data_IF_643003264127
#
_entry.id   IF_643003264127
#
_cell.length_a   1.000
_cell.length_b   1.000
_cell.length_c   1.000
_cell.angle_alpha   90.00
_cell.angle_beta   90.00
_cell.angle_gamma   90.00
#
_symmetry.space_group_name_H-M   'P 1'
#
loop_
_entity.id
_entity.type
_entity.pdbx_description
1 polymer ?
#
# COMPACT_ATOMS: atom_id res chain seq x y z
N UNK A 1 -54.32 -49.50 18.84
CA UNK A 1 -54.08 -48.66 19.81
C UNK A 1 -52.47 -48.15 19.45
N UNK A 2 -52.25 -47.10 19.47
CA UNK A 2 -51.11 -46.42 18.60
C UNK A 2 -49.51 -47.05 18.62
N UNK A 3 -48.99 -46.92 17.12
CA UNK A 3 -47.69 -46.65 17.08
C UNK A 3 -47.23 -45.59 17.46
N UNK A 4 -46.26 -45.56 18.29
CA UNK A 4 -44.91 -44.46 17.83
C UNK A 4 -43.49 -44.78 18.24
N UNK A 5 -43.30 -45.00 17.10
CA UNK A 5 -41.11 -45.78 17.09
C UNK A 5 -40.61 -43.83 17.73
N UNK A 6 -39.57 -44.47 18.51
CA UNK A 6 -39.07 -42.93 19.15
C UNK A 6 -37.54 -43.63 18.18
N UNK A 7 -37.55 -42.66 16.79
CA UNK A 7 -36.13 -42.66 15.98
C UNK A 7 -35.19 -41.06 16.78
N UNK A 8 -34.38 -41.65 17.62
CA UNK A 8 -33.94 -40.70 18.43
C UNK A 8 -32.50 -40.86 17.46
N UNK A 9 -32.63 -39.92 16.80
CA UNK A 9 -31.37 -39.86 15.96
C UNK A 9 -29.74 -39.42 16.76
N UNK A 10 -29.13 -40.11 16.91
CA UNK A 10 -27.99 -40.07 17.37
C UNK A 10 -26.79 -39.35 16.26
N UNK A 11 -26.88 -37.96 16.03
CA UNK A 11 -26.09 -37.44 15.14
C UNK A 11 -24.50 -37.65 15.89
N UNK A 12 -24.13 -38.78 15.52
CA UNK A 12 -22.24 -38.39 16.32
C UNK A 12 -21.86 -36.86 15.48
N UNK A 13 -21.48 -36.30 16.66
CA UNK A 13 -20.69 -35.49 16.28
C UNK A 13 -18.92 -36.08 16.39
N UNK A 14 -18.99 -35.97 14.52
CA UNK A 14 -17.45 -36.24 14.00
C UNK A 14 -16.70 -35.33 14.45
N UNK A 15 -16.06 -35.18 16.02
CA UNK A 15 -14.87 -34.19 15.84
C UNK A 15 -14.01 -33.97 15.28
N UNK A 16 -13.61 -32.36 15.19
CA UNK A 16 -12.57 -32.78 13.75
C UNK A 16 -11.32 -32.89 13.83
N UNK A 17 -11.00 -33.10 15.65
CA UNK A 17 -10.00 -34.65 15.44
C UNK A 17 -10.13 -36.05 14.24
N UNK A 18 -11.14 -35.98 14.03
CA UNK A 18 -11.28 -37.32 12.79
C UNK A 18 -10.46 -37.14 11.87
N UNK A 19 -10.68 -36.02 11.15
CA UNK A 19 -10.18 -35.82 9.85
C UNK A 19 -8.52 -35.22 10.24
N UNK A 20 -8.11 -34.98 11.23
CA UNK A 20 -6.50 -34.67 11.54
C UNK A 20 -5.80 -36.57 11.77
N UNK A 21 -6.32 -37.15 12.27
CA UNK A 21 -6.11 -38.71 12.66
C UNK A 21 -6.01 -39.36 11.02
N UNK A 22 -6.92 -39.53 10.04
CA UNK A 22 -6.75 -40.23 8.59
C UNK A 22 -5.25 -39.64 8.13
N UNK A 23 -4.99 -38.18 7.96
CA UNK A 23 -3.93 -38.15 7.38
C UNK A 23 -2.41 -38.69 8.61
N UNK A 24 -2.49 -38.26 9.31
CA UNK A 24 -1.01 -38.87 10.75
C UNK A 24 -0.14 -39.84 9.71
N UNK A 25 -1.49 -41.15 9.73
CA UNK A 25 -0.78 -42.36 9.72
C UNK A 25 -0.16 -42.86 8.08
N UNK A 26 -0.20 -41.86 7.30
CA UNK A 26 0.71 -42.17 6.03
C UNK A 26 1.71 -40.94 5.77
N UNK A 27 1.82 -39.88 6.47
CA UNK A 27 3.25 -38.76 6.60
C UNK A 27 4.15 -39.46 6.96
N UNK A 28 5.17 -39.02 6.15
CA UNK A 28 7.09 -39.31 6.51
C UNK A 28 6.96 -38.36 7.74
N UNK A 29 8.07 -37.96 8.79
CA UNK A 29 8.02 -37.29 9.97
C UNK A 29 8.68 -35.84 9.05
N UNK A 30 7.92 -35.25 9.16
CA UNK A 30 8.02 -33.40 8.44
C UNK A 30 7.45 -32.74 7.49
N UNK A 31 6.46 -33.93 7.19
CA UNK A 31 5.35 -32.96 6.13
C UNK A 31 4.21 -32.36 7.10
N UNK A 32 4.00 -31.03 7.69
CA UNK A 32 2.68 -30.49 8.26
C UNK A 32 1.93 -30.49 7.66
N UNK A 33 0.27 -31.07 7.79
CA UNK A 33 -0.92 -31.28 7.10
C UNK A 33 -1.21 -29.89 6.16
N UNK A 34 -0.74 -30.05 4.84
CA UNK A 34 -1.63 -29.03 4.06
C UNK A 34 -2.97 -28.31 3.98
N UNK A 35 -3.31 -27.68 4.16
CA UNK A 35 -5.08 -27.09 4.21
C UNK A 35 -5.03 -26.71 2.71
N UNK A 36 -5.85 -27.09 1.93
CA UNK A 36 -5.81 -26.32 0.62
C UNK A 36 -7.38 -25.52 0.59
N UNK A 37 -8.30 -25.63 1.06
CA UNK A 37 -9.80 -24.76 1.40
C UNK A 37 -9.90 -24.72 2.99
N UNK A 38 -9.56 -23.32 3.72
CA UNK A 38 -9.53 -23.13 5.14
C UNK A 38 -10.44 -22.59 5.54
N UNK A 39 -11.23 -23.73 6.30
CA UNK A 39 -13.04 -23.28 6.43
C UNK A 39 -13.62 -22.96 8.20
N UNK A 40 -12.17 -23.12 9.12
CA UNK A 40 -12.01 -23.24 10.31
C UNK A 40 -10.54 -22.80 10.37
N UNK A 41 -9.75 -22.73 11.76
CA UNK A 41 -8.56 -22.44 11.81
C UNK A 41 -6.86 -23.33 11.49
N UNK A 42 -6.43 -22.74 10.78
CA UNK A 42 -4.95 -23.92 10.13
C UNK A 42 -3.41 -22.57 10.82
N UNK A 43 -2.38 -23.24 11.16
CA UNK A 43 -1.75 -22.30 11.95
C UNK A 43 0.08 -22.75 11.55
N UNK A 44 0.63 -22.08 11.00
CA UNK A 44 1.66 -22.67 10.64
C UNK A 44 2.27 -23.17 9.49
N UNK A 45 1.08 -23.26 8.46
CA UNK A 45 1.38 -24.31 7.03
C UNK A 45 2.03 -23.17 5.90
N UNK A 46 2.85 -24.33 4.88
CA UNK A 46 3.58 -23.61 4.07
C UNK A 46 2.59 -23.98 2.95
N UNK A 47 2.36 -22.90 2.08
CA UNK A 47 1.98 -22.49 0.72
C UNK A 47 2.85 -23.06 -0.01
N UNK A 48 2.72 -24.01 -0.57
CA UNK A 48 3.79 -24.23 -2.02
C UNK A 48 2.98 -24.28 -3.06
N UNK A 49 1.59 -24.99 -3.19
CA UNK A 49 0.10 -24.88 -3.93
C UNK A 49 -1.04 -23.90 -3.73
N UNK A 50 -2.14 -23.88 -4.19
CA UNK A 50 -2.97 -23.10 -3.82
C UNK A 50 -3.93 -23.38 -2.38
N UNK A 51 -3.97 -22.57 -2.04
CA UNK A 51 -4.57 -22.18 -0.74
C UNK A 51 -5.61 -21.44 -0.60
N UNK A 52 -7.00 -21.75 -0.35
CA UNK A 52 -7.87 -20.75 -0.24
C UNK A 52 -8.78 -20.93 1.21
N UNK A 53 -9.13 -19.38 1.60
CA UNK A 53 -9.19 -19.25 3.27
C UNK A 53 -10.43 -18.39 2.93
N UNK A 54 -11.90 -19.51 3.30
CA UNK A 54 -13.30 -19.44 2.65
C UNK A 54 -13.57 -18.26 3.95
N UNK A 55 -14.38 -17.77 4.16
CA UNK A 55 -15.54 -16.85 4.84
C UNK A 55 -15.40 -17.33 6.47
N UNK A 56 -15.06 -18.33 6.74
CA UNK A 56 -15.37 -18.79 8.19
C UNK A 56 -13.59 -19.53 8.63
N UNK A 57 -12.69 -19.06 7.32
CA UNK A 57 -11.67 -19.75 7.75
C UNK A 57 -10.67 -18.78 8.33
N UNK A 58 -9.64 -19.00 8.68
CA UNK A 58 -8.11 -18.27 9.51
C UNK A 58 -6.95 -19.15 9.61
N UNK A 59 -6.54 -18.65 8.71
CA UNK A 59 -4.99 -18.16 8.72
C UNK A 59 -3.95 -17.85 9.91
N UNK A 60 -3.27 -18.48 10.42
CA UNK A 60 -2.09 -18.15 11.31
C UNK A 60 -0.76 -18.39 11.04
N UNK A 61 -0.12 -17.65 10.97
CA UNK A 61 1.76 -17.62 9.92
C UNK A 61 1.68 -18.43 8.72
N UNK A 62 1.32 -18.35 7.81
CA UNK A 62 1.24 -18.84 6.66
C UNK A 62 2.38 -18.77 6.26
N UNK A 63 3.62 -19.38 5.63
CA UNK A 63 4.59 -19.33 4.97
C UNK A 63 4.30 -19.34 3.60
N UNK A 64 4.22 -18.65 2.96
CA UNK A 64 3.79 -18.67 1.15
C UNK A 64 5.33 -18.27 0.43
N UNK A 65 5.37 -19.99 -0.21
CA UNK A 65 7.12 -19.78 -0.82
C UNK A 65 7.05 -20.24 -2.22
N UNK A 66 8.08 -19.79 -3.55
CA UNK A 66 7.81 -20.93 -4.23
C UNK A 66 6.46 -20.11 -5.42
N UNK A 67 5.51 -21.00 -5.77
CA UNK A 67 4.46 -21.17 -6.43
C UNK A 67 3.32 -20.68 -5.73
N UNK A 68 3.21 -20.54 -4.58
CA UNK A 68 2.64 -20.76 -3.14
C UNK A 68 1.51 -19.08 -3.51
N UNK A 69 -0.12 -19.63 -3.69
CA UNK A 69 -0.82 -18.74 -3.49
C UNK A 69 -2.00 -19.32 -2.73
N UNK A 70 -2.06 -18.13 -1.93
CA UNK A 70 -3.10 -17.78 -0.48
C UNK A 70 -4.08 -16.51 -1.13
N UNK A 71 -5.43 -17.42 -1.34
CA UNK A 71 -6.26 -16.69 -1.68
C UNK A 71 -7.32 -16.64 -0.09
N UNK A 72 -7.33 -15.07 0.00
CA UNK A 72 -8.08 -14.86 1.47
C UNK A 72 -9.15 -14.75 0.66
N UNK A 73 -10.16 -15.20 0.43
CA UNK A 73 -11.66 -15.20 -0.18
C UNK A 73 -12.84 -14.64 0.96
N UNK A 74 -13.21 -13.39 1.67
CA UNK A 74 -13.94 -13.14 2.64
C UNK A 74 -13.56 -13.68 4.29
N UNK A 75 -12.68 -14.27 3.99
CA UNK A 75 -11.69 -15.49 5.13
C UNK A 75 -10.67 -13.88 5.90
N UNK A 76 -9.71 -14.98 7.06
CA UNK A 76 -8.85 -14.49 7.42
C UNK A 76 -7.47 -14.66 7.64
N UNK A 77 -6.40 -14.08 7.42
CA UNK A 77 -4.85 -14.14 7.48
C UNK A 77 -3.83 -13.68 8.11
N UNK A 78 -3.41 -14.11 9.20
CA UNK A 78 -2.43 -13.18 9.98
C UNK A 78 -1.30 -13.67 10.07
N UNK A 79 -0.31 -12.73 10.40
CA UNK A 79 1.45 -13.16 10.21
C UNK A 79 1.84 -13.39 9.08
N UNK A 80 0.87 -13.63 7.69
CA UNK A 80 1.65 -14.29 6.36
C UNK A 80 3.45 -13.65 6.40
N UNK A 81 4.31 -14.69 5.97
CA UNK A 81 4.94 -14.68 5.06
C UNK A 81 5.52 -15.04 4.00
N UNK A 82 5.30 -14.09 3.35
CA UNK A 82 5.26 -14.11 1.65
C UNK A 82 6.63 -14.32 0.93
N UNK A 83 7.65 -15.04 1.06
CA UNK A 83 8.92 -15.16 0.25
C UNK A 83 9.08 -15.07 -1.46
N UNK A 84 10.04 -14.73 -1.54
CA UNK A 84 10.10 -15.00 -3.27
C UNK A 84 9.63 -16.18 -3.66
N UNK A 85 8.76 -15.45 -5.08
CA UNK A 85 7.81 -16.04 -5.79
C UNK A 85 6.28 -16.85 -5.27
N UNK A 86 5.75 -16.77 -3.89
CA UNK A 86 4.65 -16.29 -3.43
C UNK A 86 3.60 -15.28 -3.67
N UNK A 87 2.33 -15.83 -3.57
CA UNK A 87 1.37 -14.40 -3.84
C UNK A 87 0.28 -15.10 -2.82
N UNK A 88 0.12 -13.62 -2.59
CA UNK A 88 -1.29 -13.83 -1.89
C UNK A 88 -2.26 -12.93 -2.33
N UNK A 89 -3.46 -13.30 -2.69
CA UNK A 89 -4.34 -12.71 -2.84
C UNK A 89 -5.61 -12.18 -1.75
N UNK A 90 -6.28 -11.36 -1.47
CA UNK A 90 -7.16 -10.36 -0.49
C UNK A 90 -8.19 -9.79 -0.69
N UNK A 91 -9.33 -10.95 -1.24
CA UNK A 91 -10.36 -10.36 -1.82
C UNK A 91 -11.96 -10.65 -0.50
N UNK A 92 -13.08 -9.65 -0.85
CA UNK A 92 -14.26 -10.21 -0.39
C UNK A 92 -14.86 -11.53 -1.07
N UNK A 93 -15.90 -12.07 -0.11
CA UNK A 93 -17.03 -12.67 -0.75
C UNK A 93 -18.09 -12.94 -0.14
N UNK A 94 -19.24 -11.96 -1.23
CA UNK A 94 -20.21 -11.64 -1.05
C UNK A 94 -20.19 -10.31 0.43
N UNK A 95 -21.14 -11.08 1.34
CA UNK A 95 -20.93 -9.75 2.49
C UNK A 95 -19.71 -9.64 2.95
N UNK A 96 -18.53 -10.65 3.22
CA UNK A 96 -17.89 -10.77 3.92
C UNK A 96 -16.38 -10.37 3.29
N UNK A 97 -15.58 -9.48 3.91
CA UNK A 97 -14.52 -8.95 3.64
C UNK A 97 -12.91 -9.68 3.87
N UNK A 98 -12.36 -9.91 2.86
CA UNK A 98 -11.25 -10.68 2.65
C UNK A 98 -10.41 -9.94 3.85
N UNK A 99 -9.40 -10.65 4.68
CA UNK A 99 -8.54 -10.14 5.64
C UNK A 99 -7.03 -10.37 5.64
N UNK A 100 -6.32 -9.44 5.32
CA UNK A 100 -4.62 -10.12 6.03
C UNK A 100 -3.96 -9.02 6.59
N UNK A 101 -3.84 -9.78 7.96
CA UNK A 101 -2.99 -8.87 8.78
C UNK A 101 -1.47 -9.21 9.07
N UNK A 102 -1.12 -8.03 9.51
CA UNK A 102 0.27 -8.40 9.98
C UNK A 102 1.74 -9.12 8.56
N UNK A 103 0.80 -9.24 7.41
CA UNK A 103 1.68 -9.48 6.46
C UNK A 103 3.11 -9.04 5.81
N UNK A 104 3.90 -10.06 6.20
CA UNK A 104 5.25 -9.69 5.56
C UNK A 104 5.84 -10.27 4.20
N UNK A 105 6.19 -9.24 3.40
CA UNK A 105 6.69 -9.64 2.11
C UNK A 105 7.66 -9.21 1.73
N UNK A 106 8.53 -10.60 1.50
CA UNK A 106 10.22 -10.75 1.20
C UNK A 106 10.44 -10.84 0.13
N UNK A 107 10.31 -10.39 -1.06
CA UNK A 107 10.66 -11.14 -2.70
C UNK A 107 9.18 -11.59 -2.92
N UNK A 108 8.27 -11.74 -2.52
CA UNK A 108 6.67 -12.45 -2.71
C UNK A 108 6.05 -10.78 -3.40
N UNK A 109 4.78 -11.11 -3.09
CA UNK A 109 3.62 -10.52 -3.81
C UNK A 109 2.41 -10.50 -2.74
N UNK A 110 2.04 -9.67 -2.77
CA UNK A 110 0.05 -9.32 -2.24
C UNK A 110 -0.24 -8.64 -3.07
N UNK A 111 -1.73 -8.87 -3.75
CA UNK A 111 -2.68 -8.15 -4.35
C UNK A 111 -3.84 -8.15 -3.48
N UNK A 112 -4.41 -6.92 -3.27
CA UNK A 112 -5.83 -6.51 -2.71
C UNK A 112 -6.57 -6.10 -3.30
N UNK A 113 -7.52 -6.99 -3.91
CA UNK A 113 -8.58 -7.00 -4.57
C UNK A 113 -9.69 -6.27 -3.84
N UNK A 114 -10.87 -5.79 -4.70
CA UNK A 114 -11.96 -5.41 -4.53
C UNK A 114 -12.76 -5.73 -3.19
N UNK A 115 -13.03 -5.53 -1.55
CA UNK A 115 -13.61 -6.15 -0.89
C UNK A 115 -12.42 -6.72 0.27
N UNK A 116 -11.29 -6.34 0.00
CA UNK A 116 -9.99 -6.92 0.95
C UNK A 116 -9.51 -5.70 1.68
N UNK A 117 -9.06 -5.98 2.60
CA UNK A 117 -8.90 -5.10 3.46
C UNK A 117 -6.86 -5.90 4.26
N UNK A 118 -6.20 -4.83 3.75
CA UNK A 118 -4.76 -5.48 4.66
C UNK A 118 -4.47 -4.43 5.48
N UNK A 119 -3.61 -5.15 6.95
CA UNK A 119 -3.35 -4.01 7.95
C UNK A 119 -2.15 -4.62 8.20
N UNK A 120 -1.19 -3.30 8.47
CA UNK A 120 0.19 -3.52 9.31
C UNK A 120 1.26 -4.41 7.99
N UNK A 121 0.96 -4.11 7.12
CA UNK A 121 2.10 -5.31 5.98
C UNK A 121 3.04 -4.64 6.22
N UNK A 122 4.61 -5.23 5.86
CA UNK A 122 5.62 -4.74 5.86
C UNK A 122 5.97 -5.30 4.10
N UNK A 123 6.47 -4.50 3.62
CA UNK A 123 6.90 -5.21 1.77
C UNK A 123 8.81 -4.68 2.14
N UNK A 124 9.41 -5.93 2.28
CA UNK A 124 11.12 -5.79 1.83
C UNK A 124 11.04 -5.88 0.61
N UNK A 125 12.89 -5.67 0.61
CA UNK A 125 13.20 -5.76 -0.60
C UNK A 125 12.55 -6.79 -1.67
N UNK A 126 12.47 -6.16 -3.06
CA UNK A 126 11.48 -6.52 -3.95
C UNK A 126 10.39 -7.31 -3.46
N UNK A 127 9.38 -7.06 -2.60
CA UNK A 127 8.11 -7.47 -2.23
C UNK A 127 7.31 -6.01 -3.02
N UNK A 128 6.38 -6.90 -3.56
CA UNK A 128 5.13 -5.63 -3.91
C UNK A 128 4.12 -6.17 -3.40
N UNK A 129 3.69 -4.90 -3.49
CA UNK A 129 1.91 -4.95 -2.87
C UNK A 129 1.16 -3.98 -3.65
N UNK A 130 0.16 -4.51 -4.40
CA UNK A 130 -0.96 -4.04 -5.45
C UNK A 130 -2.07 -3.95 -4.71
N UNK A 131 -2.88 -2.65 -4.06
CA UNK A 131 -4.05 -2.38 -3.83
C UNK A 131 -5.01 -1.74 -4.85
N UNK A 132 -5.82 -2.34 -4.96
CA UNK A 132 -6.54 -2.45 -6.88
C UNK A 132 -7.90 -1.32 -6.28
N UNK A 133 -8.35 -0.94 -7.50
CA UNK A 133 -9.76 -0.23 -6.94
C UNK A 133 -11.01 -0.90 -6.31
N UNK A 134 -11.26 -0.26 -5.11
CA UNK A 134 -12.55 -0.47 -3.61
C UNK A 134 -11.45 -1.26 -2.95
N UNK A 135 -10.37 -1.99 -2.72
CA UNK A 135 -9.36 -2.38 -1.61
C UNK A 135 -9.01 -1.05 -0.82
N UNK A 136 -8.82 -2.36 0.29
CA UNK A 136 -8.34 -0.94 1.24
C UNK A 136 -6.60 -1.63 1.91
N UNK A 137 -5.49 -0.67 1.75
CA UNK A 137 -4.31 -1.05 3.22
C UNK A 137 -4.33 -0.02 3.52
N UNK A 138 -4.28 -0.60 5.42
CA UNK A 138 -4.02 1.01 6.42
C UNK A 138 -2.75 0.24 6.90
N UNK A 139 -1.99 1.24 7.93
CA UNK A 139 -0.48 1.34 8.09
C UNK A 139 0.85 0.53 7.24
N UNK A 140 1.00 0.36 6.22
CA UNK A 140 1.76 -0.55 5.47
C UNK A 140 3.39 0.22 5.51
N UNK A 141 3.77 -0.34 6.27
CA UNK A 141 5.40 0.03 5.45
C UNK A 141 6.51 -0.71 4.68
N UNK A 142 6.63 0.40 3.93
CA UNK A 142 7.49 0.22 2.40
C UNK A 142 9.17 0.30 3.20
N UNK A 143 10.25 -0.80 3.15
CA UNK A 143 11.13 -0.81 3.36
C UNK A 143 12.42 -0.97 2.25
N UNK A 144 13.21 -0.42 2.46
CA UNK A 144 13.95 -0.20 1.35
C UNK A 144 13.80 -1.36 0.41
N UNK A 145 13.92 -0.94 -1.06
CA UNK A 145 13.58 -1.96 -2.34
C UNK A 145 12.47 -2.14 -2.22
N UNK A 146 11.19 -2.32 -1.76
CA UNK A 146 9.90 -2.67 -1.45
C UNK A 146 8.81 -1.58 -2.20
N UNK A 147 8.13 -2.33 -3.04
CA UNK A 147 6.85 -1.27 -3.87
C UNK A 147 5.44 -1.50 -3.48
N UNK A 148 4.83 -0.47 -3.17
CA UNK A 148 3.35 -0.43 -3.23
C UNK A 148 3.04 0.60 -4.80
N UNK A 149 1.57 -0.60 -4.81
CA UNK A 149 1.49 0.48 -6.16
C UNK A 149 -0.44 0.60 -5.59
N UNK A 150 -0.70 1.98 -5.80
CA UNK A 150 -2.28 2.16 -5.22
C UNK A 150 -2.80 2.40 -6.23
N UNK A 151 -3.82 1.61 -6.73
CA UNK A 151 -5.11 2.20 -7.62
C UNK A 151 -6.74 2.45 -6.58
N UNK A 152 -6.28 1.67 -5.43
CA UNK A 152 -7.42 1.99 -4.10
C UNK A 152 -7.30 2.76 -3.15
N UNK A 153 -7.48 2.71 -1.83
CA UNK A 153 -7.30 3.03 -0.87
C UNK A 153 -6.36 2.83 0.08
N UNK A 154 -4.84 3.81 0.64
CA UNK A 154 -3.89 3.41 0.97
C UNK A 154 -3.95 4.84 1.91
N UNK A 155 -4.02 4.45 3.74
CA UNK A 155 -4.06 5.10 4.75
C UNK A 155 -2.67 4.51 5.48
N UNK A 156 -2.43 6.03 5.96
CA UNK A 156 -1.40 5.46 7.31
C UNK A 156 0.07 4.89 6.56
N UNK A 157 0.60 5.03 5.48
CA UNK A 157 1.90 4.63 4.81
C UNK A 157 2.77 5.07 5.95
N UNK A 158 3.85 4.27 5.82
CA UNK A 158 4.87 4.66 6.26
C UNK A 158 6.36 3.89 5.03
N UNK A 159 6.85 5.56 4.30
CA UNK A 159 8.41 4.87 3.57
C UNK A 159 9.26 4.85 4.03
N UNK A 160 10.15 4.11 4.23
CA UNK A 160 11.64 3.84 4.95
C UNK A 160 12.53 2.80 3.53
N UNK A 161 12.65 3.60 2.66
CA UNK A 161 13.31 3.87 1.36
C UNK A 161 12.78 3.08 0.36
N UNK A 162 11.40 2.50 0.11
CA UNK A 162 10.73 2.14 -0.79
C UNK A 162 9.96 3.17 -1.90
N UNK A 163 9.48 2.77 -2.45
CA UNK A 163 8.75 3.29 -3.29
C UNK A 163 7.37 2.60 -3.02
N UNK A 164 6.13 4.21 -3.07
CA UNK A 164 4.98 3.98 -3.37
C UNK A 164 3.86 4.98 -4.39
N UNK A 165 3.42 4.48 -5.56
CA UNK A 165 2.78 4.55 -6.70
C UNK A 165 1.55 4.93 -6.69
N UNK A 166 1.07 6.15 -6.80
CA UNK A 166 -0.23 6.06 -6.71
C UNK A 166 -1.13 6.00 -7.80
N UNK A 167 -1.49 4.92 -8.71
CA UNK A 167 -2.51 5.37 -9.68
C UNK A 167 -3.88 6.27 -9.99
N UNK A 168 -3.99 6.07 -10.85
CA UNK A 168 -5.76 6.44 -11.66
C UNK A 168 -6.78 5.94 -10.39
N UNK A 169 -7.48 6.74 -9.87
CA UNK A 169 -8.25 6.63 -8.78
C UNK A 169 -7.97 6.06 -7.49
N UNK A 170 -6.68 5.40 -7.36
CA UNK A 170 -5.30 5.71 -6.39
C UNK A 170 -5.68 6.52 -5.12
N UNK A 171 -5.53 6.83 -3.82
CA UNK A 171 -6.03 7.74 -2.68
C UNK A 171 -4.98 7.03 -2.05
N UNK A 172 -4.01 7.85 -1.91
CA UNK A 172 -3.11 7.97 -0.24
C UNK A 172 -3.36 9.21 0.93
N UNK A 173 -3.86 8.55 1.84
CA UNK A 173 -3.78 9.70 2.97
C UNK A 173 -3.10 9.55 3.96
N UNK A 174 -2.21 10.52 4.17
CA UNK A 174 -1.51 10.64 5.46
C UNK A 174 -0.10 9.61 5.91
N UNK A 175 0.47 9.56 4.51
CA UNK A 175 1.67 9.19 3.92
C UNK A 175 2.70 9.56 5.22
N UNK A 176 3.54 9.13 5.64
CA UNK A 176 5.33 9.67 6.35
C UNK A 176 5.98 9.19 5.23
N UNK A 177 6.88 9.69 4.76
CA UNK A 177 8.10 9.74 4.06
C UNK A 177 9.40 9.74 5.13
N UNK A 178 10.00 8.61 5.31
CA UNK A 178 10.91 8.91 6.14
C UNK A 178 12.36 8.81 4.96
N UNK A 179 12.35 7.95 4.04
CA UNK A 179 13.07 8.03 3.33
C UNK A 179 12.70 7.19 1.91
N UNK A 180 13.11 7.41 1.01
CA UNK A 180 12.64 6.60 -0.77
C UNK A 180 11.62 8.05 -1.63
N UNK A 181 10.79 7.21 -1.83
CA UNK A 181 9.81 7.92 -2.67
C UNK A 181 8.43 7.83 -2.77
N UNK A 182 7.60 8.78 -3.10
CA UNK A 182 6.11 8.58 -3.48
C UNK A 182 5.60 9.53 -4.51
N UNK A 183 5.42 8.42 -5.93
CA UNK A 183 5.03 9.36 -7.14
C UNK A 183 3.35 9.20 -7.33
N UNK A 184 3.26 10.50 -7.77
CA UNK A 184 1.93 10.46 -7.92
C UNK A 184 1.34 10.67 -9.17
N UNK A 185 0.80 9.62 -9.80
CA UNK A 185 0.96 9.41 -11.43
C UNK A 185 -0.83 9.79 -11.32
N UNK A 186 -1.24 9.59 -13.20
CA UNK A 186 -1.97 10.66 -13.88
C UNK A 186 -3.56 9.66 -12.92
N UNK A 187 -4.10 10.47 -12.68
CA UNK A 187 -5.50 10.44 -11.87
C UNK A 187 -5.31 9.71 -10.28
N UNK A 188 -3.63 9.50 -9.70
CA UNK A 188 -3.77 9.31 -8.50
C UNK A 188 -3.67 10.40 -7.43
N UNK A 189 -4.27 10.55 -6.32
CA UNK A 189 -4.35 11.70 -5.48
C UNK A 189 -3.77 10.69 -4.09
N UNK A 190 -3.01 11.95 -3.54
CA UNK A 190 -2.21 12.33 -2.29
C UNK A 190 -2.43 13.37 -1.24
N UNK A 191 -3.35 12.82 -0.07
CA UNK A 191 -3.48 13.91 1.06
C UNK A 191 -2.42 13.93 1.92
N UNK A 192 -2.26 15.00 2.28
CA UNK A 192 -1.34 14.95 3.57
C UNK A 192 -0.24 14.26 3.72
N UNK A 193 0.65 14.47 3.45
CA UNK A 193 1.89 13.68 3.20
C UNK A 193 3.00 14.30 3.53
N UNK A 194 3.69 13.57 4.97
CA UNK A 194 5.38 14.49 5.32
C UNK A 194 6.21 13.87 5.10
N UNK A 195 6.75 14.43 4.50
CA UNK A 195 8.53 14.12 3.42
C UNK A 195 10.06 14.71 4.17
N UNK A 196 10.20 13.56 4.80
CA UNK A 196 11.37 13.86 5.34
C UNK A 196 12.80 14.18 4.54
N UNK A 197 14.05 14.52 5.35
CA UNK A 197 15.52 14.49 4.80
C UNK A 197 15.81 13.25 3.88
N UNK A 198 16.49 13.85 2.70
CA UNK A 198 16.63 12.96 1.65
C UNK A 198 15.07 11.79 0.89
N UNK A 199 14.29 12.35 1.06
CA UNK A 199 12.93 11.59 0.48
C UNK A 199 12.55 12.92 -0.38
N UNK A 200 11.44 12.00 -1.18
CA UNK A 200 10.99 12.75 -2.73
C UNK A 200 9.26 12.77 -2.62
N UNK A 201 8.76 13.46 -2.99
CA UNK A 201 7.66 13.27 -3.48
C UNK A 201 7.41 13.68 -4.96
N UNK A 202 7.05 13.21 -6.17
CA UNK A 202 6.75 13.53 -7.29
C UNK A 202 5.29 13.35 -7.53
N UNK A 203 4.75 14.75 -8.31
CA UNK A 203 3.30 15.02 -8.81
C UNK A 203 3.60 14.72 -10.45
N UNK A 204 3.33 13.66 -11.25
CA UNK A 204 3.35 13.64 -12.62
C UNK A 204 2.31 13.92 -13.24
N UNK A 205 2.05 14.36 -14.52
CA UNK A 205 1.53 15.28 -15.39
C UNK A 205 -0.17 14.02 -15.11
N UNK A 206 -0.88 15.41 -14.85
CA UNK A 206 -2.46 14.77 -14.43
C UNK A 206 -2.77 13.89 -12.57
N UNK A 207 -1.84 14.26 -11.53
CA UNK A 207 -1.39 13.85 -10.66
C UNK A 207 -2.06 14.86 -9.55
N UNK A 208 -2.32 14.68 -8.78
CA UNK A 208 -2.49 15.53 -7.69
C UNK A 208 -2.35 15.68 -6.17
N UNK A 209 -1.45 16.59 -5.14
CA UNK A 209 -1.30 16.33 -4.08
C UNK A 209 -1.63 17.51 -3.50
N UNK A 210 -2.48 17.47 -2.20
CA UNK A 210 -3.18 18.03 -1.42
C UNK A 210 -2.16 18.54 0.12
N UNK A 211 -2.10 19.24 0.66
CA UNK A 211 -1.36 19.45 1.95
C UNK A 211 0.21 18.35 2.13
N UNK A 212 1.18 18.49 1.16
CA UNK A 212 2.59 18.19 1.10
C UNK A 212 3.39 19.13 2.41
N UNK A 213 3.76 18.36 3.57
CA UNK A 213 4.42 19.27 4.81
C UNK A 213 6.37 18.63 4.19
N UNK A 214 6.83 19.61 3.42
CA UNK A 214 7.95 19.02 3.14
C UNK A 214 9.49 19.61 4.33
N UNK A 215 10.00 18.83 4.88
CA UNK A 215 11.06 18.90 6.06
C UNK A 215 12.35 19.46 5.26
N UNK A 216 13.46 20.09 6.05
CA UNK A 216 14.83 20.27 5.82
C UNK A 216 14.99 18.95 5.21
N UNK A 217 15.53 19.44 3.56
CA UNK A 217 16.36 18.57 3.22
C UNK A 217 15.36 17.34 2.03
N UNK A 218 14.05 17.59 2.94
CA UNK A 218 13.12 16.65 1.45
C UNK A 218 12.48 17.50 0.51
N UNK A 219 12.35 16.88 -1.10
CA UNK A 219 11.87 17.08 -2.07
C UNK A 219 10.23 16.97 -2.53
N UNK A 220 9.94 18.27 -3.17
CA UNK A 220 8.59 18.21 -4.14
C UNK A 220 9.28 18.25 -4.92
N UNK A 221 9.01 17.53 -6.32
CA UNK A 221 9.01 17.57 -7.75
C UNK A 221 7.53 17.38 -7.60
N UNK A 222 7.45 18.59 -8.90
CA UNK A 222 6.18 19.03 -9.86
C UNK A 222 6.43 18.71 -11.19
N UNK A 223 6.02 17.76 -12.17
CA UNK A 223 6.41 17.74 -13.38
C UNK A 223 5.41 18.61 -13.87
N UNK A 224 5.49 19.02 -15.44
CA UNK A 224 4.24 19.85 -16.04
C UNK A 224 3.18 19.13 -16.32
N UNK A 225 1.89 20.02 -15.66
CA UNK A 225 0.09 19.28 -15.62
C UNK A 225 0.13 18.63 -14.18
N UNK A 226 1.07 19.03 -13.27
CA UNK A 226 0.83 17.77 -11.84
C UNK A 226 0.35 19.15 -11.21
N UNK A 227 -0.26 18.71 -9.99
CA UNK A 227 -1.29 19.41 -9.24
C UNK A 227 -0.90 19.30 -7.59
N UNK A 228 -0.23 20.68 -7.07
CA UNK A 228 0.26 20.56 -5.53
C UNK A 228 -0.52 21.60 -4.51
N UNK A 229 -1.11 21.64 -3.95
CA UNK A 229 -2.30 22.64 -3.47
C UNK A 229 -1.67 22.49 -1.65
N UNK A 230 -1.66 23.55 -1.12
CA UNK A 230 -1.45 23.83 0.23
C UNK A 230 -0.24 22.87 0.71
N UNK A 231 1.01 23.55 0.12
CA UNK A 231 2.40 22.95 -0.12
C UNK A 231 2.74 23.87 1.18
N UNK A 232 3.67 22.98 1.88
CA UNK A 232 4.39 23.97 3.44
C UNK A 232 5.78 23.16 3.26
N UNK A 233 6.31 24.18 3.01
CA UNK A 233 8.02 23.99 2.78
C UNK A 233 8.86 24.94 3.34
N UNK A 234 9.68 23.69 4.86
CA UNK A 234 10.24 24.53 5.94
C UNK A 234 11.59 24.71 4.94
N UNK A 235 12.49 25.67 6.33
CA UNK A 235 14.32 26.34 5.62
C UNK A 235 14.40 24.79 5.26
N UNK A 236 15.49 24.95 4.13
CA UNK A 236 16.49 23.84 3.63
C UNK A 236 15.39 23.00 2.90
N UNK A 237 14.12 23.29 2.72
CA UNK A 237 13.61 22.49 1.61
C UNK A 237 13.99 22.80 0.04
N UNK A 238 13.47 21.27 -1.02
CA UNK A 238 13.75 21.67 -2.10
C UNK A 238 12.36 21.83 -2.92
N UNK A 239 11.84 22.33 -3.24
CA UNK A 239 10.94 22.00 -4.84
C UNK A 239 11.88 22.62 -6.23
N UNK A 240 11.73 21.39 -6.80
CA UNK A 240 11.82 21.14 -8.30
C UNK A 240 10.18 21.97 -8.93
N UNK A 241 10.24 22.27 -9.81
CA UNK A 241 9.04 22.64 -10.75
C UNK A 241 9.34 23.49 -12.00
N UNK A 242 8.26 23.97 -12.91
CA UNK A 242 8.35 24.65 -13.90
C UNK A 242 7.00 25.45 -14.19
N UNK A 243 6.91 26.12 -15.18
CA UNK A 243 5.80 27.24 -15.44
C UNK A 243 5.38 26.54 -16.49
N UNK A 244 5.43 25.57 -16.93
CA UNK A 244 4.47 24.18 -18.17
C UNK A 244 2.98 24.29 -18.40
N UNK A 245 2.54 24.79 -19.07
CA UNK A 245 1.09 24.23 -19.23
C UNK A 245 0.93 23.02 -17.84
N UNK A 246 -0.56 23.55 -17.37
CA UNK A 246 -1.23 22.48 -16.19
C UNK A 246 -0.23 22.53 -15.06
N UNK A 247 0.54 23.03 -14.60
CA UNK A 247 1.40 23.23 -13.52
C UNK A 247 0.51 24.06 -12.89
N UNK A 248 0.12 23.49 -11.57
CA UNK A 248 -0.25 24.48 -10.70
C UNK A 248 -0.21 24.48 -9.56
N UNK A 249 0.41 25.09 -9.04
CA UNK A 249 1.41 24.91 -6.69
C UNK A 249 0.48 26.34 -6.42
N UNK A 250 0.52 26.33 -5.31
CA UNK A 250 -0.47 26.75 -4.06
C UNK A 250 0.37 26.47 -2.93
N UNK A 251 1.02 27.43 -2.36
CA UNK A 251 1.69 26.67 -1.09
C UNK A 251 2.50 28.13 -0.32
N UNK A 252 3.19 27.62 0.65
CA UNK A 252 3.67 28.69 1.47
C UNK A 252 5.05 27.83 2.15
N UNK A 253 5.96 29.37 1.57
CA UNK A 253 7.32 28.75 2.56
C UNK A 253 7.41 29.86 3.83
N UNK A 254 7.66 28.87 4.71
CA UNK A 254 7.45 29.51 6.30
C UNK A 254 5.91 30.24 6.58
N UNK A 255 6.05 31.42 6.22
CA UNK A 255 4.87 32.36 6.29
C UNK A 255 4.57 33.28 5.12
N UNK A 256 5.19 32.95 4.27
CA UNK A 256 5.03 33.48 2.77
C UNK A 256 4.51 32.92 1.80
N UNK A 257 3.47 33.39 1.27
CA UNK A 257 2.37 32.72 -0.15
C UNK A 257 3.16 32.46 -1.54
N UNK A 258 3.41 31.64 -2.09
CA UNK A 258 3.98 31.02 -3.08
C UNK A 258 2.97 30.85 -4.39
N UNK A 259 3.07 30.82 -5.57
CA UNK A 259 2.14 30.14 -6.62
C UNK A 259 3.42 29.94 -7.45
N UNK A 260 2.68 28.86 -8.78
CA UNK A 260 2.87 28.62 -10.08
C UNK A 260 1.62 28.11 -10.24
N UNK A 261 1.12 29.28 -11.47
CA UNK A 261 0.11 28.33 -11.86
C UNK A 261 -0.24 29.51 -13.33
N UNK A 262 -0.68 29.13 -14.13
CA UNK A 262 -1.16 30.05 -15.37
C UNK A 262 -0.48 30.15 -16.16
N UNK A 263 0.65 29.63 -16.00
CA UNK A 263 2.27 30.18 -16.60
C UNK A 263 3.01 31.24 -16.09
N UNK A 264 2.76 31.17 -14.83
CA UNK A 264 3.61 32.59 -13.96
C UNK A 264 4.30 31.94 -12.78
N UNK A 265 5.28 31.74 -12.27
CA UNK A 265 5.53 31.39 -11.06
C UNK A 265 5.74 33.00 -9.95
N UNK A 266 5.38 33.12 -8.59
CA UNK A 266 5.50 34.35 -8.07
C UNK A 266 5.96 33.67 -6.31
N UNK A 267 6.97 34.89 -5.89
CA UNK A 267 6.89 34.31 -4.51
C UNK A 267 7.73 33.36 -4.10
N UNK A 268 8.51 32.46 -5.61
CA UNK A 268 9.14 31.20 -5.21
C UNK A 268 10.43 31.32 -4.91
N UNK A 269 10.93 30.86 -3.62
CA UNK A 269 12.01 30.70 -2.99
C UNK A 269 12.68 29.23 -3.03
N UNK A 270 14.00 29.76 -3.92
CA UNK A 270 14.53 28.32 -4.07
C UNK A 270 16.27 28.17 -2.96
N UNK A 271 15.97 27.12 -2.89
CA UNK A 271 16.65 26.56 -1.71
C UNK A 271 17.39 25.06 -1.78
N UNK A 272 18.79 24.87 -1.36
CA UNK A 272 19.23 23.60 -1.02
C UNK A 272 19.01 22.99 -2.94
N UNK A 273 18.47 22.09 -3.45
CA UNK A 273 18.54 21.49 -4.85
C UNK A 273 17.18 21.87 -5.40
N UNK A 274 16.35 22.81 -5.13
CA UNK A 274 14.96 23.65 -5.40
C UNK A 274 15.99 24.28 -6.96
N UNK A 275 14.75 23.86 -8.36
CA UNK A 275 15.03 24.51 -8.73
C UNK A 275 13.38 24.90 -9.35
N UNK A 276 13.60 26.25 -10.49
CA UNK A 276 12.52 26.61 -11.33
C UNK A 276 12.56 26.52 -12.75
N UNK A 277 12.20 25.71 -13.42
CA UNK A 277 12.37 25.82 -14.82
C UNK A 277 11.21 26.73 -15.46
N UNK A 278 11.85 27.94 -15.81
CA UNK A 278 10.77 28.86 -16.58
C UNK A 278 10.63 28.44 -18.09
N UNK A 279 9.62 28.05 -18.93
CA UNK A 279 9.69 27.45 -20.12
C UNK A 279 9.19 29.32 -20.80
N UNK A 280 9.70 28.75 -22.01
CA UNK A 280 9.04 30.06 -23.40
C UNK A 280 7.42 30.38 -22.94
N UNK A 281 7.40 31.94 -23.23
CA UNK A 281 6.32 32.59 -23.00
C UNK A 281 5.65 32.56 -21.55
N UNK A 282 6.38 32.31 -20.54
CA UNK A 282 5.94 31.94 -19.26
C UNK A 282 6.85 33.18 -18.43
N UNK A 283 6.19 33.37 -17.18
CA UNK A 283 6.99 34.26 -16.16
C UNK A 283 7.23 33.49 -15.27
N UNK A 284 8.17 34.52 -14.32
CA UNK A 284 8.59 34.28 -13.12
C UNK A 284 8.49 35.67 -12.02
N UNK A 285 8.20 36.06 -11.11
CA UNK A 285 8.26 37.12 -10.71
C UNK A 285 8.66 37.20 -9.18
N UNK A 286 9.58 37.91 -8.46
CA UNK A 286 10.32 38.17 -7.22
C UNK A 286 10.64 36.39 -6.85
N UNK A 287 11.18 35.57 -7.66
CA UNK A 287 11.81 34.39 -6.97
C UNK A 287 13.15 34.98 -6.46
N UNK A 288 13.58 34.09 -5.45
CA UNK A 288 14.37 34.18 -4.16
C UNK A 288 15.19 32.88 -4.56
N UNK A 289 16.80 32.91 -4.84
CA UNK A 289 17.73 32.26 -4.59
C UNK A 289 18.42 32.42 -3.34
N UNK A 290 18.53 31.29 -2.41
CA UNK A 290 19.22 31.36 -1.75
C UNK A 290 20.38 30.45 -1.78
N UNK A 291 21.51 31.20 -1.13
CA UNK A 291 22.71 30.18 -1.05
C UNK A 291 22.89 29.01 -0.01
N UNK A 292 23.38 27.80 -0.62
CA UNK A 292 23.82 26.77 0.14
C UNK A 292 24.33 26.59 1.39
#
# INVERSE_FOLDING_TARGET
MKFMNRTSRYYFHRSVLSLLISAMIYAPPGMTAFTSNVIGVVNDETVDGSQRVDERGTTNNAHIINHGNQEVYGGVSNGSLIDTGGHQEVSGHGSYQGQANNTVINGGSQTISEGGISTGTIINDKGTMSVLTNAKADATRIDNGGVMDVAGNATNTIINGGTQNIYNHGIATGTNINSGTKNIKSGGKADTTNISSGSKQAVEKGGTATGSNIRAGGTLIVHTGGIAHGVYLDMGSALVANTGAGTDIDGYQRSSHFTITGGRAEHVVLENTGELTVVAQTSAVDTVMLPN
#
